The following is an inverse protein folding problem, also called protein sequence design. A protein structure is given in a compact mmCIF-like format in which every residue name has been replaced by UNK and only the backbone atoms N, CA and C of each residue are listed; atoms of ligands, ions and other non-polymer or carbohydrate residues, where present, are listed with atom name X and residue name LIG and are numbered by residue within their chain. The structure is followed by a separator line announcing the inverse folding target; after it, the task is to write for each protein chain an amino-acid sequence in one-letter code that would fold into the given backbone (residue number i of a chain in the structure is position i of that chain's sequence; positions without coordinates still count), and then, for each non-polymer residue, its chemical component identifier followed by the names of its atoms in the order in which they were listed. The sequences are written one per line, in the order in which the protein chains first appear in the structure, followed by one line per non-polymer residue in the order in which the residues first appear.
data_IF_995711799665
#
_entry.id   IF_995711799665
#
_cell.length_a   1.000
_cell.length_b   1.000
_cell.length_c   1.000
_cell.angle_alpha   90.00
_cell.angle_beta   90.00
_cell.angle_gamma   90.00
#
_symmetry.space_group_name_H-M   'P 1'
#
loop_
_entity.id
_entity.type
_entity.pdbx_description
1 polymer ?
#
# COMPACT_ATOMS: atom_id res chain seq x y z
N UNK A 1 -37.96 -56.64 35.32
CA UNK A 1 -37.98 -55.32 34.14
C UNK A 1 -37.31 -54.70 34.99
N UNK A 2 -36.04 -54.06 34.59
CA UNK A 2 -35.53 -52.87 34.65
C UNK A 2 -34.58 -52.34 33.20
N UNK A 3 -35.55 -51.45 32.91
CA UNK A 3 -34.93 -50.34 32.30
C UNK A 3 -33.45 -49.51 32.05
N UNK A 4 -32.56 -49.72 31.24
CA UNK A 4 -31.75 -48.88 31.71
C UNK A 4 -31.48 -48.04 30.18
N UNK A 5 -31.74 -46.64 30.70
CA UNK A 5 -31.68 -45.44 29.91
C UNK A 5 -30.03 -45.25 29.77
N UNK A 6 -29.35 -44.84 28.65
CA UNK A 6 -28.01 -44.75 28.13
C UNK A 6 -28.26 -43.25 27.72
N UNK A 7 -27.41 -42.10 28.68
CA UNK A 7 -27.77 -40.52 28.14
C UNK A 7 -26.18 -40.80 27.11
N UNK A 8 -26.89 -40.92 25.83
CA UNK A 8 -25.85 -40.07 24.81
C UNK A 8 -25.24 -38.77 24.46
N UNK A 9 -24.49 -38.30 25.43
CA UNK A 9 -23.95 -36.88 25.29
C UNK A 9 -23.34 -36.81 23.51
N UNK A 10 -24.25 -35.88 22.57
CA UNK A 10 -23.64 -35.22 21.60
C UNK A 10 -22.72 -34.78 22.07
N UNK A 11 -21.20 -34.81 21.55
CA UNK A 11 -20.51 -33.49 21.52
C UNK A 11 -20.84 -32.41 20.47
N UNK A 12 -21.11 -31.52 19.98
CA UNK A 12 -21.36 -31.08 18.97
C UNK A 12 -19.87 -29.89 19.34
N UNK A 13 -19.13 -30.25 18.37
CA UNK A 13 -17.89 -29.79 18.32
C UNK A 13 -17.88 -28.41 16.89
N UNK A 14 -18.35 -27.42 17.69
CA UNK A 14 -18.71 -26.12 16.75
C UNK A 14 -17.41 -25.98 16.67
N UNK A 15 -16.83 -25.77 15.19
CA UNK A 15 -15.85 -25.32 14.45
C UNK A 15 -15.94 -24.11 14.63
N UNK A 16 -15.60 -22.98 15.61
CA UNK A 16 -15.22 -21.96 15.16
C UNK A 16 -14.14 -21.41 14.22
N UNK A 17 -14.23 -21.05 13.13
CA UNK A 17 -13.80 -20.41 11.89
C UNK A 17 -13.24 -19.38 12.37
N UNK A 18 -11.66 -20.05 12.58
CA UNK A 18 -10.83 -18.40 13.22
C UNK A 18 -10.75 -17.35 12.57
N UNK A 19 -11.37 -16.38 12.55
CA UNK A 19 -11.67 -15.29 12.97
C UNK A 19 -10.03 -14.78 12.36
N UNK A 20 -9.40 -14.57 11.00
CA UNK A 20 -8.34 -14.07 10.73
C UNK A 20 -8.11 -13.38 11.86
N UNK A 21 -7.11 -12.76 12.55
CA UNK A 21 -6.51 -12.17 13.59
C UNK A 21 -6.63 -11.38 13.31
N UNK A 22 -7.58 -10.41 13.94
CA UNK A 22 -7.90 -9.06 13.82
C UNK A 22 -6.61 -7.88 14.40
N UNK A 23 -6.32 -7.34 13.69
CA UNK A 23 -5.39 -6.22 13.99
C UNK A 23 -5.97 -4.84 14.51
N UNK A 24 -6.07 -4.32 15.62
CA UNK A 24 -6.03 -3.20 16.05
C UNK A 24 -6.01 -1.91 15.01
N UNK A 25 -4.38 -1.71 14.86
CA UNK A 25 -4.49 -0.53 14.18
C UNK A 25 -5.66 -0.47 13.17
N UNK A 26 -5.35 -1.48 11.97
CA UNK A 26 -6.63 -1.14 10.78
C UNK A 26 -7.83 -0.89 10.96
N UNK A 27 -8.29 -1.79 11.75
CA UNK A 27 -9.64 -1.60 12.25
C UNK A 27 -10.59 0.38 12.05
N UNK A 28 -9.78 1.16 12.31
CA UNK A 28 -10.63 2.32 12.05
C UNK A 28 -9.62 3.42 10.66
N UNK A 29 -10.75 4.02 10.18
CA UNK A 29 -9.75 4.79 9.50
C UNK A 29 -9.60 6.35 9.60
N UNK A 30 -9.60 6.82 10.94
CA UNK A 30 -9.47 7.80 11.33
C UNK A 30 -7.89 7.82 11.81
N UNK A 31 -7.25 9.07 11.40
CA UNK A 31 -5.85 9.63 11.63
C UNK A 31 -5.73 9.22 13.25
N UNK A 32 -4.47 8.48 13.84
CA UNK A 32 -3.58 8.90 14.61
C UNK A 32 -2.58 9.53 14.64
N UNK A 33 -2.73 10.22 15.98
CA UNK A 33 -1.47 11.18 16.51
C UNK A 33 -0.30 10.45 16.68
N UNK A 34 0.26 10.73 16.25
CA UNK A 34 2.18 10.00 16.36
C UNK A 34 3.32 10.91 16.41
N UNK A 35 4.03 11.01 17.13
CA UNK A 35 5.69 11.98 17.55
C UNK A 35 6.48 10.87 17.82
N UNK A 36 7.26 11.67 17.11
CA UNK A 36 8.68 10.81 16.81
C UNK A 36 10.39 11.77 17.33
N UNK A 37 10.70 11.81 18.16
CA UNK A 37 12.16 12.20 18.62
C UNK A 37 13.06 11.27 17.71
N UNK A 38 13.98 12.20 16.98
CA UNK A 38 15.05 11.02 16.79
C UNK A 38 16.53 12.18 15.90
N UNK A 39 17.35 11.86 15.53
CA UNK A 39 18.23 12.39 14.10
C UNK A 39 18.59 11.55 12.82
N UNK A 40 17.56 12.36 11.66
CA UNK A 40 17.55 11.66 10.53
C UNK A 40 18.73 11.78 9.91
N UNK A 41 20.02 12.30 10.21
CA UNK A 41 21.47 12.29 9.68
C UNK A 41 21.93 10.39 10.50
N UNK A 42 21.41 10.77 11.63
CA UNK A 42 21.92 9.39 12.75
C UNK A 42 21.67 8.24 12.24
N UNK A 43 20.25 8.48 11.75
CA UNK A 43 19.38 7.22 11.43
C UNK A 43 19.85 6.16 9.71
N UNK A 44 20.30 7.69 8.88
CA UNK A 44 21.03 7.13 7.72
C UNK A 44 22.17 6.33 7.96
N UNK A 45 23.38 6.87 8.50
CA UNK A 45 24.64 6.68 8.78
C UNK A 45 24.58 5.53 9.72
N UNK A 46 23.49 4.52 10.63
CA UNK A 46 23.51 3.64 11.78
C UNK A 46 22.92 2.53 11.57
N UNK A 47 21.76 2.83 10.44
CA UNK A 47 21.22 1.61 10.34
C UNK A 47 21.40 1.56 8.57
N UNK A 48 21.11 0.24 8.47
CA UNK A 48 21.15 -0.56 6.62
C UNK A 48 20.00 -1.78 6.88
N UNK A 49 19.70 -2.47 5.90
CA UNK A 49 19.04 -3.44 5.94
C UNK A 49 19.03 -4.67 7.01
N UNK A 50 19.86 -5.09 7.59
CA UNK A 50 20.92 -5.33 8.91
C UNK A 50 20.61 -5.55 9.98
N UNK A 51 21.35 -3.28 9.93
CA UNK A 51 21.23 -2.69 11.63
C UNK A 51 19.64 -2.26 11.30
N UNK A 52 19.85 -2.52 12.63
CA UNK A 52 18.15 -1.63 13.54
C UNK A 52 18.80 -0.50 14.46
N UNK A 53 17.84 0.56 14.48
CA UNK A 53 18.30 1.57 15.80
C UNK A 53 17.50 1.76 16.47
N UNK A 54 17.58 1.69 17.98
CA UNK A 54 16.62 1.94 19.31
C UNK A 54 15.55 2.78 19.11
N UNK A 55 14.66 3.09 19.41
CA UNK A 55 13.62 4.73 19.48
C UNK A 55 12.56 4.29 19.60
N UNK A 56 11.82 5.51 20.51
CA UNK A 56 10.69 5.42 20.74
C UNK A 56 9.66 6.05 20.12
N UNK A 57 8.39 5.60 19.62
CA UNK A 57 7.05 6.38 18.77
C UNK A 57 6.14 6.59 20.00
N UNK A 58 5.48 7.37 20.09
CA UNK A 58 4.29 7.78 21.21
C UNK A 58 3.14 8.20 20.29
N UNK A 59 2.15 7.24 20.85
CA UNK A 59 0.69 7.49 20.21
C UNK A 59 0.11 7.84 20.74
N UNK A 60 -1.03 8.95 20.81
CA UNK A 60 -2.21 9.91 21.20
C UNK A 60 -3.33 8.72 21.32
N UNK A 61 -4.14 8.05 22.80
CA UNK A 61 -4.66 7.51 22.87
C UNK A 61 -6.26 7.57 23.63
N UNK A 62 -5.81 9.06 24.03
CA UNK A 62 -7.04 10.19 24.63
C UNK A 62 -6.15 11.42 24.43
N UNK A 63 -7.13 12.42 25.04
CA UNK A 63 -6.90 13.72 24.84
C UNK A 63 -5.48 13.96 25.83
N UNK A 64 -4.42 14.10 25.04
CA UNK A 64 -2.90 14.76 26.02
C UNK A 64 -2.48 13.00 26.69
N UNK A 65 -3.08 12.23 26.37
CA UNK A 65 -2.91 10.94 26.87
C UNK A 65 -1.90 10.28 25.69
N UNK A 66 -0.72 10.17 25.96
CA UNK A 66 0.45 9.72 24.88
C UNK A 66 1.05 8.35 25.87
N UNK A 67 0.71 7.19 24.79
CA UNK A 67 1.50 5.88 24.80
C UNK A 67 2.54 5.92 24.38
N UNK A 68 3.87 5.71 24.94
CA UNK A 68 5.24 5.37 24.25
C UNK A 68 5.46 3.96 24.05
N UNK A 69 5.83 3.68 22.74
CA UNK A 69 5.83 2.21 22.05
C UNK A 69 7.32 2.15 21.78
N UNK A 70 8.32 1.13 22.75
CA UNK A 70 9.59 1.12 22.24
C UNK A 70 9.71 0.62 20.46
N UNK A 71 10.58 1.28 19.77
CA UNK A 71 10.47 0.71 18.33
C UNK A 71 11.86 0.88 18.10
N UNK A 72 12.48 -0.26 17.16
CA UNK A 72 13.24 -0.38 16.60
C UNK A 72 13.12 -0.30 14.96
N UNK A 73 13.81 1.14 14.70
CA UNK A 73 14.06 1.61 13.20
C UNK A 73 14.83 1.44 12.41
N UNK A 74 15.28 1.33 11.18
CA UNK A 74 16.08 1.21 10.20
C UNK A 74 15.11 1.97 8.91
N UNK A 75 16.53 2.37 8.10
CA UNK A 75 16.45 3.40 6.75
C UNK A 75 16.00 1.08 6.00
N UNK A 76 15.13 2.32 4.37
CA UNK A 76 15.15 0.94 3.68
C UNK A 76 15.00 1.81 2.52
N UNK A 77 14.93 1.07 1.21
CA UNK A 77 14.92 1.13 -0.11
C UNK A 77 16.35 1.63 -0.66
N UNK A 78 16.00 1.74 -1.98
CA UNK A 78 17.50 2.78 -3.04
C UNK A 78 17.29 3.93 -2.98
N UNK A 79 16.38 4.61 -4.13
CA UNK A 79 16.14 5.98 -4.51
C UNK A 79 15.53 6.93 -3.51
N UNK A 80 14.52 6.79 -2.98
CA UNK A 80 14.39 7.60 -1.60
C UNK A 80 15.68 7.70 -0.26
N UNK A 81 15.70 6.64 -0.44
CA UNK A 81 17.22 6.28 0.83
C UNK A 81 18.19 7.72 0.01
N UNK A 82 18.49 7.53 -0.71
CA UNK A 82 19.78 8.93 -1.91
C UNK A 82 19.30 9.75 -1.81
N UNK A 83 17.92 10.14 -2.15
CA UNK A 83 17.44 11.52 -2.95
C UNK A 83 16.61 11.98 -1.90
N UNK A 84 15.83 11.52 -0.76
CA UNK A 84 14.90 12.22 0.19
C UNK A 84 15.72 12.96 1.48
N UNK A 85 15.15 14.15 1.68
CA UNK A 85 15.36 14.59 3.12
C UNK A 85 15.21 13.45 4.25
N UNK A 86 13.71 13.34 4.51
CA UNK A 86 13.41 12.31 4.96
C UNK A 86 13.52 10.59 4.56
N UNK A 87 14.09 9.72 5.14
CA UNK A 87 14.38 8.58 4.44
C UNK A 87 13.13 7.74 5.05
N UNK A 88 13.06 6.51 4.01
CA UNK A 88 11.67 5.79 4.13
C UNK A 88 11.95 4.83 5.15
N UNK A 89 11.38 4.33 6.59
CA UNK A 89 11.69 3.96 7.61
C UNK A 89 11.01 2.44 7.67
N UNK A 90 11.72 1.38 8.32
CA UNK A 90 10.80 0.13 8.26
C UNK A 90 10.85 0.02 10.23
N UNK A 91 9.70 0.08 10.68
CA UNK A 91 9.66 -0.02 11.84
C UNK A 91 9.40 -1.36 12.47
N UNK A 92 10.36 -2.00 13.31
CA UNK A 92 9.70 -3.12 14.15
C UNK A 92 9.85 -3.12 15.69
N UNK A 93 8.89 -3.63 16.00
CA UNK A 93 8.28 -4.29 17.51
C UNK A 93 8.83 -5.35 18.04
N UNK A 94 8.64 -5.53 19.28
CA UNK A 94 8.47 -6.80 20.02
C UNK A 94 7.43 -7.12 20.59
N UNK A 95 7.04 -8.19 20.20
CA UNK A 95 5.28 -8.74 20.75
C UNK A 95 5.09 -8.33 21.79
N UNK A 96 6.04 -8.32 22.60
CA UNK A 96 5.43 -7.77 23.90
C UNK A 96 5.38 -6.38 24.44
N UNK A 97 5.74 -5.82 23.72
CA UNK A 97 5.68 -4.34 23.77
C UNK A 97 4.72 -3.46 23.04
N UNK A 98 4.25 -4.59 22.10
CA UNK A 98 2.62 -4.27 21.39
C UNK A 98 1.72 -4.89 22.05
N UNK A 99 1.41 -6.04 22.32
CA UNK A 99 0.53 -6.62 22.27
C UNK A 99 -0.34 -5.79 23.76
N UNK A 100 0.11 -4.77 24.65
CA UNK A 100 -0.82 -4.09 25.28
C UNK A 100 -1.44 -2.48 24.24
N UNK A 101 -1.01 -2.72 23.34
CA UNK A 101 -1.27 -1.34 22.35
C UNK A 101 -2.34 -1.32 21.10
N UNK A 102 -2.17 -0.40 20.48
CA UNK A 102 -3.33 -0.51 19.24
C UNK A 102 -2.20 -1.25 18.27
N UNK A 103 -1.15 -0.54 18.35
CA UNK A 103 -0.16 -2.03 17.82
C UNK A 103 0.10 -3.32 17.84
N UNK A 104 -1.05 -3.94 18.80
CA UNK A 104 -1.30 -5.48 18.55
C UNK A 104 -1.03 -6.49 17.66
N UNK A 105 0.01 -7.57 17.53
CA UNK A 105 -0.45 -8.09 16.66
C UNK A 105 0.41 -7.76 14.97
N UNK A 106 1.20 -6.47 15.25
CA UNK A 106 2.24 -5.75 14.21
C UNK A 106 3.69 -6.19 14.44
N UNK A 107 4.44 -6.80 14.07
CA UNK A 107 5.54 -6.94 14.57
C UNK A 107 6.70 -6.29 13.73
N UNK A 108 5.93 -5.81 12.71
CA UNK A 108 6.83 -4.60 11.55
C UNK A 108 5.80 -4.31 11.19
N UNK A 109 6.19 -2.70 10.69
CA UNK A 109 5.29 -1.53 9.97
C UNK A 109 6.18 -0.77 9.02
N UNK A 110 5.22 -0.09 8.12
CA UNK A 110 5.74 0.65 7.04
C UNK A 110 5.55 1.94 7.46
N UNK A 111 5.79 2.59 7.19
CA UNK A 111 5.44 3.91 7.38
C UNK A 111 5.71 4.54 6.39
N UNK A 112 4.50 5.32 5.70
CA UNK A 112 4.89 6.18 4.56
C UNK A 112 4.50 7.55 5.29
N UNK A 113 5.29 8.24 5.01
CA UNK A 113 6.21 9.94 4.98
C UNK A 113 6.39 10.54 4.04
N UNK A 114 6.59 12.12 4.28
CA UNK A 114 6.74 12.63 2.92
C UNK A 114 8.79 12.58 2.61
N UNK A 115 8.75 12.61 1.31
CA UNK A 115 10.07 12.20 0.78
C UNK A 115 10.87 13.70 0.86
N UNK A 116 10.41 15.07 0.87
CA UNK A 116 10.73 16.31 1.14
C UNK A 116 10.18 16.86 1.85
N UNK A 117 10.43 18.33 2.56
CA UNK A 117 10.10 19.66 2.98
C UNK A 117 9.15 20.60 2.38
N UNK A 118 9.12 20.67 1.78
CA UNK A 118 7.77 21.11 0.65
C UNK A 118 6.48 21.73 0.55
N UNK A 119 6.28 22.45 0.12
CA UNK A 119 4.59 23.00 0.92
C UNK A 119 3.74 21.48 0.63
N UNK A 120 3.76 21.09 -0.97
CA UNK A 120 2.96 19.85 -1.23
C UNK A 120 3.35 18.68 -0.80
N UNK A 121 4.04 18.63 0.08
CA UNK A 121 4.64 17.09 1.08
C UNK A 121 3.52 16.32 1.70
N UNK A 122 2.25 16.76 1.85
CA UNK A 122 1.26 16.36 2.79
C UNK A 122 0.65 15.90 1.65
N UNK A 123 0.35 16.97 0.71
CA UNK A 123 -1.16 16.11 -0.50
C UNK A 123 -0.14 15.43 -1.29
N UNK A 124 1.39 14.97 -1.49
CA UNK A 124 1.70 14.23 -2.18
C UNK A 124 1.51 12.57 -1.48
N UNK A 125 1.58 12.70 0.02
CA UNK A 125 1.34 11.48 0.72
C UNK A 125 0.32 10.96 0.87
N UNK A 126 -0.99 12.64 0.45
CA UNK A 126 -2.46 11.74 0.40
C UNK A 126 -3.02 11.07 -0.52
N UNK A 127 -1.95 11.61 -2.00
CA UNK A 127 -2.47 11.03 -3.13
C UNK A 127 -1.90 10.00 -3.34
N UNK A 128 -0.64 9.37 -2.40
CA UNK A 128 -0.87 8.04 -2.45
C UNK A 128 -1.53 6.88 -1.57
N UNK A 129 -1.81 7.46 -0.21
CA UNK A 129 -2.91 7.24 0.46
C UNK A 129 -4.02 6.34 -0.68
N UNK A 130 -4.25 7.49 -1.34
CA UNK A 130 -5.74 7.46 -2.40
C UNK A 130 -5.59 6.17 -2.79
N UNK A 131 -4.41 6.03 -3.84
CA UNK A 131 -4.16 4.62 -4.62
C UNK A 131 -4.10 3.46 -3.90
N UNK A 132 -3.61 3.64 -2.29
CA UNK A 132 -3.88 2.21 -1.49
C UNK A 132 -5.45 1.96 -1.45
N UNK A 133 -6.05 3.42 -1.09
CA UNK A 133 -7.95 2.99 -1.27
C UNK A 133 -8.61 2.57 -2.50
N UNK A 134 -7.92 3.13 -3.41
CA UNK A 134 -8.48 2.66 -4.78
C UNK A 134 -8.10 1.44 -4.50
N UNK A 135 -7.01 0.41 -4.69
CA UNK A 135 -6.32 -0.93 -5.05
C UNK A 135 -7.29 -1.30 -4.28
N UNK A 136 -8.12 -1.06 -2.64
CA UNK A 136 -8.56 -1.69 -1.98
C UNK A 136 -10.15 -2.26 -2.37
N UNK A 137 -10.74 -0.88 -3.10
CA UNK A 137 -11.41 -1.52 -3.74
C UNK A 137 -11.86 -2.20 -4.99
N UNK A 138 -10.37 -1.75 -5.90
CA UNK A 138 -10.23 -3.21 -7.00
C UNK A 138 -10.30 -4.70 -7.05
N UNK A 139 -9.45 -4.80 -5.79
CA UNK A 139 -8.48 -5.94 -5.64
C UNK A 139 -8.29 -6.49 -4.01
N UNK A 140 -9.00 -7.86 -4.19
CA UNK A 140 -9.26 -8.94 -2.84
C UNK A 140 -8.02 -9.15 -1.97
N UNK A 141 -6.88 -8.65 -2.98
CA UNK A 141 -5.31 -8.69 -2.13
C UNK A 141 -4.97 -7.38 -2.09
N UNK A 142 -4.78 -6.92 -1.10
CA UNK A 142 -3.95 -5.37 -0.79
C UNK A 142 -3.82 -5.32 0.72
N UNK A 143 -3.39 -4.17 0.64
CA UNK A 143 -2.64 -3.47 1.95
C UNK A 143 -3.67 -2.92 2.97
N UNK A 144 -4.12 -3.13 3.79
CA UNK A 144 -4.92 -2.18 4.71
C UNK A 144 -3.81 -1.01 5.34
N UNK A 145 -4.22 0.31 5.23
CA UNK A 145 -3.69 1.21 5.58
C UNK A 145 -4.83 2.06 6.86
N UNK A 146 -3.58 3.15 7.47
CA UNK A 146 -4.06 3.93 8.45
C UNK A 146 -3.75 4.96 8.15
N UNK A 147 -4.05 6.43 8.13
CA UNK A 147 -3.29 7.65 8.42
C UNK A 147 -2.85 7.91 9.28
N UNK A 148 -2.09 8.86 9.45
CA UNK A 148 -1.51 9.39 10.86
C UNK A 148 -0.69 10.45 10.88
N UNK A 149 -1.44 11.70 11.34
CA UNK A 149 -0.26 12.87 11.73
C UNK A 149 0.98 12.56 12.20
N UNK A 150 1.93 13.33 12.33
CA UNK A 150 3.21 12.70 12.72
C UNK A 150 4.64 13.74 13.02
N UNK A 151 4.24 14.01 14.05
CA UNK A 151 5.55 15.30 14.77
C UNK A 151 6.82 14.27 14.88
N UNK A 152 7.97 15.59 14.24
CA UNK A 152 8.81 14.51 13.70
C UNK A 152 9.93 15.99 14.88
N UNK A 153 10.17 15.32 15.59
CA UNK A 153 11.42 16.71 16.11
C UNK A 153 12.83 16.09 16.01
N UNK A 154 13.53 16.28 14.70
CA UNK A 154 14.72 16.32 14.81
C UNK A 154 16.25 17.17 15.56
N UNK A 155 16.94 16.20 16.26
CA UNK A 155 17.73 16.64 17.57
C UNK A 155 19.03 16.68 16.97
N UNK A 156 19.15 16.54 15.43
CA UNK A 156 21.07 16.55 14.53
C UNK A 156 21.57 17.61 14.93
N UNK A 157 20.87 18.97 15.21
CA UNK A 157 21.66 20.47 14.70
C UNK A 157 21.39 21.15 16.13
N UNK A 158 22.50 22.01 15.89
CA UNK A 158 22.42 23.13 17.60
C UNK A 158 21.35 23.33 18.08
N UNK A 159 20.00 23.40 17.28
CA UNK A 159 19.07 23.65 17.54
C UNK A 159 18.12 22.92 17.53
N UNK A 160 16.94 21.98 17.79
CA UNK A 160 16.04 20.88 17.59
C UNK A 160 14.94 21.45 16.11
N UNK A 161 14.25 20.97 14.65
CA UNK A 161 13.52 21.21 13.77
C UNK A 161 12.05 20.28 14.34
N UNK A 162 11.21 21.02 14.71
CA UNK A 162 9.85 20.03 14.65
C UNK A 162 9.75 20.47 13.24
N UNK A 163 8.83 19.32 12.46
CA UNK A 163 8.15 19.29 11.36
C UNK A 163 7.04 18.09 11.48
N UNK A 164 5.46 18.92 11.22
CA UNK A 164 4.04 18.29 11.02
C UNK A 164 3.78 17.70 9.76
N UNK A 165 4.18 16.32 9.69
CA UNK A 165 3.39 15.42 8.55
C UNK A 165 2.77 14.69 8.63
N UNK A 166 1.96 14.82 7.60
CA UNK A 166 1.10 13.49 6.73
C UNK A 166 1.62 12.40 6.38
N UNK A 167 1.25 11.61 7.01
CA UNK A 167 2.04 9.47 7.16
C UNK A 167 0.87 8.88 7.19
N UNK A 168 1.22 7.69 7.06
CA UNK A 168 0.30 6.76 6.99
C UNK A 168 1.17 4.76 7.24
N UNK A 169 0.34 4.16 8.32
CA UNK A 169 1.07 2.77 8.31
C UNK A 169 0.36 2.09 7.15
N UNK A 170 1.46 1.16 6.58
CA UNK A 170 0.71 -0.46 5.43
C UNK A 170 1.09 -1.26 6.34
N UNK A 171 -0.30 -1.99 6.35
CA UNK A 171 0.02 -3.40 6.90
C UNK A 171 1.23 -4.36 6.09
N UNK A 172 1.76 -5.39 6.73
CA UNK A 172 2.93 -5.85 6.67
C UNK A 172 2.43 -7.15 5.57
N UNK A 173 3.29 -7.36 4.91
CA UNK A 173 3.13 -8.63 3.86
C UNK A 173 2.58 -9.99 3.96
N UNK A 174 3.50 -10.14 5.25
CA UNK A 174 2.76 -11.55 6.08
C UNK A 174 1.45 -11.67 6.87
N UNK A 175 1.00 -10.55 7.00
CA UNK A 175 -0.01 -10.32 7.61
C UNK A 175 -1.40 -10.49 6.23
N UNK A 176 -1.31 -9.71 5.06
CA UNK A 176 -2.23 -9.60 3.79
C UNK A 176 -2.03 -11.40 3.40
N UNK A 177 -0.95 -11.84 3.52
CA UNK A 177 -0.46 -13.36 2.81
C UNK A 177 -1.43 -14.11 4.31
N UNK A 178 -1.13 -14.13 5.27
CA UNK A 178 -2.29 -14.97 6.28
C UNK A 178 -3.77 -14.78 6.48
N UNK A 179 -4.29 -13.33 6.06
CA UNK A 179 -5.78 -12.89 5.73
C UNK A 179 -6.15 -13.61 4.65
N UNK A 180 -5.20 -13.60 3.86
CA UNK A 180 -5.59 -14.16 2.82
C UNK A 180 -5.12 -16.12 2.07
N UNK A 181 -4.92 -16.66 3.40
CA UNK A 181 -4.88 -18.01 3.56
C UNK A 181 -3.45 -18.61 2.60
N UNK A 182 -3.06 -17.58 2.14
CA UNK A 182 -1.51 -17.97 1.21
C UNK A 182 0.07 -17.88 2.00
N UNK A 183 0.87 -17.71 1.01
CA UNK A 183 2.06 -17.34 1.33
C UNK A 183 2.84 -16.48 0.40
N UNK A 184 3.59 -15.36 1.39
CA UNK A 184 4.70 -14.73 0.52
C UNK A 184 5.72 -15.08 -0.24
N UNK A 185 5.94 -15.16 -1.88
CA UNK A 185 6.79 -15.87 -2.37
C UNK A 185 8.05 -14.88 -2.60
N UNK A 186 9.14 -16.00 -1.97
CA UNK A 186 10.50 -15.02 -2.28
C UNK A 186 11.54 -15.09 -3.76
N UNK A 187 10.70 -15.97 -4.28
CA UNK A 187 11.48 -15.85 -5.65
C UNK A 187 11.19 -15.28 -7.11
N UNK A 188 12.03 -14.39 -7.36
CA UNK A 188 12.08 -13.60 -8.40
C UNK A 188 11.68 -14.43 -10.23
N UNK A 189 11.36 -13.52 -11.00
CA UNK A 189 11.58 -13.92 -12.17
C UNK A 189 10.33 -15.33 -12.69
N UNK A 190 9.28 -15.29 -11.45
CA UNK A 190 7.83 -16.24 -11.65
C UNK A 190 7.05 -15.46 -13.35
N UNK A 191 7.43 -16.95 -14.08
CA UNK A 191 6.94 -17.31 -15.23
C UNK A 191 5.55 -16.65 -15.50
N UNK A 192 5.33 -15.12 -16.43
CA UNK A 192 3.80 -14.19 -16.24
C UNK A 192 2.95 -15.53 -16.35
N UNK A 193 3.10 -16.47 -17.15
CA UNK A 193 1.63 -17.64 -17.30
C UNK A 193 1.46 -18.21 -16.03
N UNK A 194 1.97 -18.28 -15.16
CA UNK A 194 1.76 -18.64 -13.75
C UNK A 194 0.98 -18.29 -12.69
N UNK A 195 0.67 -17.02 -13.08
CA UNK A 195 0.19 -15.75 -12.30
C UNK A 195 -1.45 -16.03 -12.72
N UNK A 196 -2.43 -16.32 -11.58
CA UNK A 196 -3.91 -15.95 -11.99
C UNK A 196 -4.18 -15.25 -12.55
N UNK A 197 -5.08 -15.29 -13.62
CA UNK A 197 -5.04 -14.18 -15.02
C UNK A 197 -5.76 -12.77 -14.44
N UNK A 198 -6.95 -13.16 -13.52
CA UNK A 198 -8.16 -12.34 -13.19
C UNK A 198 -6.85 -11.37 -12.26
N UNK A 199 -6.29 -11.56 -11.50
CA UNK A 199 -6.03 -10.92 -10.32
C UNK A 199 -4.51 -10.15 -10.90
N UNK A 200 -3.80 -10.94 -11.81
CA UNK A 200 -2.84 -10.23 -12.74
C UNK A 200 -3.61 -8.78 -13.14
N UNK A 201 -4.36 -8.85 -14.16
CA UNK A 201 -5.19 -7.87 -15.20
C UNK A 201 -6.02 -7.32 -14.28
N UNK A 202 -6.41 -7.31 -12.71
CA UNK A 202 -6.54 -6.52 -11.91
C UNK A 202 -5.57 -5.58 -11.60
N UNK A 203 -4.33 -6.10 -11.12
CA UNK A 203 -3.21 -5.42 -10.86
C UNK A 203 -3.20 -4.75 -12.29
N UNK A 204 -2.80 -5.11 -13.33
CA UNK A 204 -2.03 -4.34 -14.33
C UNK A 204 -2.76 -3.00 -14.95
N UNK A 205 -4.58 -3.10 -14.77
CA UNK A 205 -5.47 -1.90 -15.10
C UNK A 205 -5.13 -1.29 -13.78
N UNK A 206 -5.10 -1.79 -12.90
CA UNK A 206 -5.09 -0.82 -11.27
C UNK A 206 -3.51 0.50 -11.79
N UNK A 207 -2.46 -0.37 -12.05
CA UNK A 207 -1.28 0.25 -12.19
C UNK A 207 -1.53 1.15 -13.14
N UNK A 208 -2.03 0.77 -14.50
CA UNK A 208 -2.58 1.57 -15.86
C UNK A 208 -3.14 2.94 -15.22
N UNK A 209 -4.29 2.64 -14.65
CA UNK A 209 -4.89 3.83 -14.12
C UNK A 209 -4.64 4.81 -13.34
N UNK A 210 -3.44 4.87 -12.72
CA UNK A 210 -2.92 5.38 -11.45
C UNK A 210 -1.39 5.93 -12.54
N UNK A 211 -1.21 5.39 -13.47
CA UNK A 211 -0.20 5.91 -14.63
C UNK A 211 1.20 5.72 -13.97
N UNK A 212 1.41 4.51 -13.27
CA UNK A 212 2.15 3.47 -12.62
C UNK A 212 3.70 3.20 -13.71
N UNK A 213 4.14 3.19 -13.64
CA UNK A 213 5.12 2.32 -14.32
C UNK A 213 6.88 2.21 -13.92
N UNK A 214 6.80 2.22 -12.25
CA UNK A 214 8.06 1.58 -11.87
C UNK A 214 7.32 0.10 -11.07
N UNK A 215 6.81 -0.36 -11.56
CA UNK A 215 6.26 -1.67 -11.00
C UNK A 215 6.95 -3.76 -11.71
N UNK A 216 6.63 -4.41 -11.24
CA UNK A 216 6.61 -5.76 -12.07
C UNK A 216 6.34 -6.82 -10.71
N UNK A 217 5.98 -7.58 -11.04
CA UNK A 217 5.24 -8.68 -10.58
C UNK A 217 6.02 -9.57 -10.16
N UNK A 218 6.36 -9.67 -11.63
CA UNK A 218 7.32 -11.47 -11.88
C UNK A 218 8.86 -10.89 -11.17
N UNK A 219 9.43 -9.73 -11.20
CA UNK A 219 11.15 -9.45 -10.51
C UNK A 219 10.93 -8.78 -8.89
N UNK A 220 9.70 -9.09 -8.71
CA UNK A 220 8.95 -8.48 -7.53
C UNK A 220 9.75 -6.87 -7.02
N UNK A 221 9.06 -6.18 -8.02
CA UNK A 221 9.63 -4.30 -7.85
C UNK A 221 8.24 -3.90 -7.80
N UNK A 222 8.63 -2.79 -6.83
CA UNK A 222 6.99 -2.59 -6.24
C UNK A 222 5.89 -3.43 -5.94
N UNK A 223 5.95 -4.48 -6.11
CA UNK A 223 5.07 -5.89 -5.83
C UNK A 223 5.56 -6.75 -5.17
N UNK A 224 4.95 -6.92 -4.39
CA UNK A 224 5.19 -8.88 -3.88
C UNK A 224 4.52 -10.14 -4.85
N UNK A 225 4.61 -10.86 -4.86
CA UNK A 225 3.84 -12.17 -5.00
C UNK A 225 3.50 -12.77 -4.07
N UNK A 226 2.46 -13.08 -3.95
CA UNK A 226 1.85 -14.36 -3.16
C UNK A 226 1.49 -15.67 -3.87
N UNK A 227 1.22 -16.65 -2.74
CA UNK A 227 0.70 -18.04 -3.73
C UNK A 227 -0.63 -18.72 -2.74
N UNK A 228 -1.42 -18.30 -3.84
CA UNK A 228 -2.90 -18.48 -2.83
C UNK A 228 -3.61 -19.23 -3.85
N UNK A 229 -4.37 -20.27 -3.22
CA UNK A 229 -5.56 -21.21 -3.74
C UNK A 229 -4.47 -22.13 -5.44
N UNK A 230 -3.06 -22.44 -4.97
CA UNK A 230 -2.45 -22.81 -6.59
C UNK A 230 -1.68 -21.95 -7.15
N UNK A 231 -2.76 -20.61 -7.02
CA UNK A 231 -1.95 -19.98 -8.13
C UNK A 231 -1.03 -18.85 -7.76
N UNK A 232 -0.05 -17.81 -8.38
CA UNK A 232 0.57 -16.88 -7.98
C UNK A 232 -0.48 -15.39 -8.21
N UNK A 233 -0.14 -14.79 -7.31
CA UNK A 233 -1.19 -13.09 -7.19
C UNK A 233 -0.33 -12.09 -6.95
N UNK A 234 -0.19 -11.01 -7.63
CA UNK A 234 0.62 -9.75 -7.20
C UNK A 234 0.10 -9.49 -6.24
N UNK A 235 0.91 -8.54 -5.24
CA UNK A 235 0.57 -7.97 -4.12
C UNK A 235 1.46 -6.22 -4.49
N UNK A 236 0.91 -5.53 -5.12
CA UNK A 236 1.60 -4.40 -5.40
C UNK A 236 1.55 -3.54 -4.52
N UNK A 237 2.58 -2.43 -3.66
CA UNK A 237 2.91 -0.77 -3.10
C UNK A 237 3.99 -0.42 -3.94
N UNK A 238 3.83 1.12 -3.14
CA UNK A 238 4.32 1.85 -3.42
C UNK A 238 4.12 2.58 -4.58
N UNK A 239 3.43 3.65 -4.52
CA UNK A 239 2.49 3.92 -5.97
C UNK A 239 2.83 5.81 -5.56
N UNK A 240 4.51 6.16 -4.91
CA UNK A 240 4.90 7.80 -5.09
C UNK A 240 5.01 7.84 -6.33
N UNK A 241 5.69 6.91 -6.93
CA UNK A 241 5.86 7.32 -8.38
C UNK A 241 5.10 7.41 -9.78
N UNK A 242 3.96 7.19 -9.34
CA UNK A 242 2.63 7.27 -10.41
C UNK A 242 2.51 8.76 -11.07
N UNK A 243 1.49 8.41 -11.84
CA UNK A 243 1.08 10.00 -12.50
C UNK A 243 -0.20 10.16 -11.83
N UNK A 244 -1.13 9.37 -11.44
CA UNK A 244 -2.22 10.07 -10.09
C UNK A 244 -1.42 10.95 -8.83
N UNK A 245 0.25 10.10 -8.35
CA UNK A 245 0.39 11.25 -7.30
C UNK A 245 0.84 12.42 -7.74
N UNK A 246 1.82 12.40 -9.01
CA UNK A 246 2.08 13.62 -9.65
C UNK A 246 3.52 13.77 -9.31
N UNK A 247 4.26 13.32 -8.05
CA UNK A 247 5.02 13.84 -7.24
C UNK A 247 6.43 14.94 -8.31
N UNK A 248 6.60 16.03 -7.95
CA UNK A 248 7.50 16.40 -8.93
C UNK A 248 9.06 15.55 -8.89
N UNK A 249 9.54 14.82 -7.77
CA UNK A 249 10.82 13.58 -8.02
C UNK A 249 10.55 12.51 -9.01
N UNK A 250 9.20 12.50 -9.47
CA UNK A 250 8.96 11.44 -10.40
C UNK A 250 9.09 11.97 -11.72
N UNK A 251 9.40 12.93 -12.36
CA UNK A 251 9.62 13.96 -13.11
C UNK A 251 11.07 14.05 -12.97
N UNK A 252 12.14 14.28 -12.24
CA UNK A 252 12.92 14.31 -11.84
C UNK A 252 14.17 13.03 -12.53
N UNK A 253 13.55 12.31 -12.07
CA UNK A 253 14.26 10.59 -12.19
C UNK A 253 12.80 9.69 -12.93
N UNK A 254 12.43 10.09 -13.84
CA UNK A 254 10.92 9.00 -14.77
C UNK A 254 11.97 7.56 -14.75
N UNK A 255 10.98 7.16 -14.64
CA UNK A 255 10.71 5.23 -14.51
C UNK A 255 11.09 4.60 -16.07
N UNK A 256 12.65 4.57 -15.66
CA UNK A 256 13.15 3.87 -17.42
C UNK A 256 11.89 3.21 -17.98
N UNK A 257 10.90 2.81 -17.78
CA UNK A 257 9.85 1.57 -18.47
C UNK A 257 8.38 2.31 -18.77
N UNK A 258 8.98 3.73 -18.53
CA UNK A 258 7.17 4.79 -18.74
C UNK A 258 7.84 5.52 -20.43
N UNK A 259 7.16 6.23 -20.62
CA UNK A 259 7.72 7.91 -21.43
C UNK A 259 8.60 8.59 -21.01
N UNK A 260 8.92 9.32 -19.88
CA UNK A 260 9.54 10.11 -19.16
C UNK A 260 8.78 11.00 -18.63
N UNK A 261 7.43 11.02 -18.85
CA UNK A 261 6.14 11.58 -18.29
C UNK A 261 5.43 10.64 -17.21
N UNK A 262 6.07 10.82 -16.52
CA UNK A 262 5.01 9.79 -15.02
C UNK A 262 3.29 10.21 -15.43
N UNK A 263 2.97 11.39 -15.86
CA UNK A 263 1.21 11.16 -16.15
C UNK A 263 1.03 10.84 -17.32
N UNK A 264 1.83 10.42 -18.26
CA UNK A 264 1.50 9.30 -19.51
C UNK A 264 1.59 8.23 -19.05
N UNK A 265 0.08 7.35 -19.53
CA UNK A 265 -0.12 6.07 -19.28
C UNK A 265 0.53 5.24 -19.73
N UNK A 266 1.00 3.91 -19.46
CA UNK A 266 2.17 2.87 -20.60
C UNK A 266 1.49 1.67 -19.67
N UNK A 267 0.47 1.00 -20.68
CA UNK A 267 0.34 -0.45 -20.14
C UNK A 267 1.26 -1.18 -20.20
N UNK A 268 1.74 -1.99 -19.30
CA UNK A 268 2.87 -3.14 -18.44
C UNK A 268 2.60 -4.63 -18.80
N UNK A 269 1.30 -4.54 -18.11
CA UNK A 269 0.71 -5.92 -18.01
C UNK A 269 1.12 -6.74 -19.23
N UNK A 270 0.87 -8.47 -18.69
CA UNK A 270 1.05 -9.21 -19.92
C UNK A 270 -0.33 -9.56 -20.25
N UNK A 271 0.07 -9.86 -21.67
CA UNK A 271 -1.46 -10.36 -22.24
C UNK A 271 -2.45 -12.08 -21.41
N UNK A 272 -3.42 -11.54 -20.93
CA UNK A 272 -4.23 -12.77 -20.65
C UNK A 272 -5.18 -12.54 -21.87
N UNK A 273 -6.17 -14.15 -21.32
CA UNK A 273 -7.03 -14.91 -21.56
C UNK A 273 -8.27 -13.81 -22.08
N UNK A 274 -8.72 -13.12 -22.93
CA UNK A 274 -9.47 -12.21 -23.51
C UNK A 274 -10.66 -12.38 -22.50
N UNK A 275 -11.10 -13.35 -22.27
CA UNK A 275 -12.73 -13.12 -21.13
C UNK A 275 -12.26 -12.72 -19.34
N UNK A 276 -10.50 -12.67 -19.55
CA UNK A 276 -10.12 -12.42 -18.32
C UNK A 276 -9.70 -10.79 -18.30
N UNK A 277 -9.60 -9.97 -19.45
CA UNK A 277 -9.41 -8.85 -19.74
C UNK A 277 -11.03 -8.12 -19.48
N UNK A 278 -11.62 -8.79 -20.26
CA UNK A 278 -13.31 -8.02 -20.43
C UNK A 278 -13.72 -8.14 -19.30
N UNK A 279 -13.57 -9.42 -18.53
CA UNK A 279 -14.39 -9.20 -16.87
C UNK A 279 -13.91 -8.38 -16.30
N UNK A 280 -12.47 -8.03 -16.31
CA UNK A 280 -11.72 -7.03 -15.38
C UNK A 280 -12.41 -5.87 -15.92
N UNK A 281 -12.45 -5.49 -16.90
CA UNK A 281 -12.77 -3.90 -17.73
C UNK A 281 -13.88 -3.90 -17.16
N UNK A 282 -14.96 -4.79 -17.04
CA UNK A 282 -16.59 -4.46 -16.47
C UNK A 282 -16.36 -4.10 -15.25
N UNK A 283 -15.71 -4.64 -14.35
CA UNK A 283 -14.91 -4.86 -12.93
C UNK A 283 -14.90 -3.37 -12.55
N UNK A 284 -14.10 -2.99 -13.27
CA UNK A 284 -13.43 -1.16 -13.17
C UNK A 284 -14.55 -0.56 -13.70
N UNK A 285 -14.94 -0.72 -14.73
CA UNK A 285 -16.40 0.12 -15.08
C UNK A 285 -17.27 0.51 -13.99
N UNK A 286 -17.47 -1.05 -13.08
CA UNK A 286 -18.69 -0.77 -12.36
C UNK A 286 -18.47 -0.16 -10.47
N UNK A 287 -17.03 -0.16 -10.47
CA UNK A 287 -16.16 0.99 -9.55
C UNK A 287 -16.35 1.97 -9.80
N UNK A 288 -16.30 2.55 -11.13
CA UNK A 288 -15.81 4.22 -11.36
C UNK A 288 -16.24 4.93 -10.25
N UNK A 289 -17.73 5.25 -9.87
CA UNK A 289 -18.49 5.94 -8.92
C UNK A 289 -17.89 5.83 -7.34
N UNK A 290 -17.06 4.25 -7.29
CA UNK A 290 -17.09 4.01 -5.67
C UNK A 290 -15.66 4.88 -6.14
N UNK A 291 -14.59 5.23 -6.76
CA UNK A 291 -13.45 5.66 -6.70
C UNK A 291 -13.34 6.93 -6.70
N UNK A 292 -14.24 7.62 -7.69
CA UNK A 292 -14.39 9.22 -7.29
C UNK A 292 -14.78 9.50 -6.18
N UNK A 293 -15.95 8.62 -5.77
CA UNK A 293 -16.32 8.87 -3.77
C UNK A 293 -15.10 8.81 -2.93
N UNK A 294 -14.01 8.39 -3.21
CA UNK A 294 -13.05 8.05 -2.17
C UNK A 294 -11.69 9.57 -2.64
N UNK A 295 -11.67 9.79 -3.83
CA UNK A 295 -11.70 11.30 -3.39
C UNK A 295 -12.42 12.64 -3.03
N UNK A 296 -13.96 12.05 -2.98
CA UNK A 296 -14.71 13.38 -2.72
C UNK A 296 -14.31 13.40 -1.02
N UNK A 297 -14.25 12.18 -0.53
CA UNK A 297 -14.36 11.94 0.86
C UNK A 297 -13.58 12.48 1.93
N UNK A 298 -12.35 12.72 0.41
CA UNK A 298 -11.21 13.80 1.36
C UNK A 298 -11.02 14.98 0.92
N UNK A 299 -11.79 15.44 -0.02
CA UNK A 299 -11.77 17.07 -0.50
C UNK A 299 -11.61 17.86 0.40
N UNK A 300 -11.93 18.26 1.63
CA UNK A 300 -11.44 19.42 2.29
C UNK A 300 -10.14 19.67 2.54
N UNK A 301 -9.39 18.31 2.07
CA UNK A 301 -7.58 18.14 2.70
C UNK A 301 -6.86 18.70 0.93
N UNK A 302 -7.73 19.38 -0.09
CA UNK A 302 -7.50 19.88 -1.51
C UNK A 302 -8.09 21.02 -1.78
N UNK A 303 -7.22 21.51 -2.95
CA UNK A 303 -7.69 22.95 -3.58
C UNK A 303 -8.25 21.96 -4.54
N UNK A 304 -9.63 23.31 -4.82
CA UNK A 304 -10.16 22.87 -6.04
C UNK A 304 -9.66 22.54 -7.57
N UNK A 305 -8.38 23.10 -7.81
CA UNK A 305 -7.82 22.72 -8.66
C UNK A 305 -6.96 20.88 -8.88
N UNK A 306 -6.50 20.73 -7.80
CA UNK A 306 -6.07 19.44 -7.39
C UNK A 306 -8.02 18.60 -7.47
N UNK A 307 -8.49 18.61 -7.11
CA UNK A 307 -9.56 17.76 -6.94
C UNK A 307 -9.71 17.64 -8.52
N UNK A 308 -10.06 18.34 -9.22
CA UNK A 308 -10.09 18.72 -10.68
C UNK A 308 -9.24 18.02 -11.30
N UNK A 309 -8.04 18.24 -11.07
CA UNK A 309 -6.91 17.18 -11.76
C UNK A 309 -7.02 15.78 -11.35
N UNK A 310 -7.20 15.32 -10.00
CA UNK A 310 -7.48 14.09 -9.63
C UNK A 310 -8.51 13.47 -10.63
N UNK A 311 -9.98 13.97 -10.50
CA UNK A 311 -10.61 13.59 -11.48
C UNK A 311 -10.87 13.45 -12.81
N UNK A 312 -9.79 14.45 -13.12
CA UNK A 312 -10.00 14.53 -14.82
C UNK A 312 -8.72 13.57 -15.06
N UNK A 313 -8.12 12.86 -14.92
CA UNK A 313 -7.10 12.04 -14.60
C UNK A 313 -7.95 10.70 -14.75
N UNK A 314 -8.65 10.31 -13.68
CA UNK A 314 -9.48 9.12 -13.11
C UNK A 314 -10.85 9.07 -14.50
N UNK A 315 -11.35 10.08 -15.10
CA UNK A 315 -12.15 10.22 -15.91
C UNK A 315 -11.21 9.79 -17.59
N UNK A 316 -9.84 10.29 -17.74
CA UNK A 316 -9.34 9.64 -18.50
C UNK A 316 -9.05 8.42 -18.67
N UNK A 317 -8.72 7.60 -18.00
CA UNK A 317 -8.48 6.16 -17.82
C UNK A 317 -10.06 5.36 -17.83
N UNK A 318 -10.79 6.17 -17.68
CA UNK A 318 -12.11 5.54 -17.60
C UNK A 318 -12.98 5.51 -18.92
N UNK A 319 -12.28 6.72 -19.54
CA UNK A 319 -12.59 6.95 -21.04
C UNK A 319 -12.04 5.87 -22.20
N UNK A 320 -10.64 5.26 -21.64
CA UNK A 320 -10.06 4.87 -21.99
C UNK A 320 -11.26 3.08 -22.37
N UNK A 321 -11.61 2.67 -21.04
CA UNK A 321 -12.24 1.25 -20.31
C UNK A 321 -13.62 1.40 -21.03
N UNK A 322 -14.22 2.56 -21.74
CA UNK A 322 -15.71 3.40 -22.32
C UNK A 322 -15.59 2.56 -23.54
N UNK A 323 -14.42 2.68 -24.58
CA UNK A 323 -14.17 2.63 -25.84
C UNK A 323 -13.60 1.74 -25.90
N UNK A 324 -14.19 0.99 -26.79
CA UNK A 324 -13.58 -0.49 -27.37
C UNK A 324 -12.34 -0.51 -28.09
N UNK A 325 -12.50 0.80 -29.07
CA UNK A 325 -10.88 1.40 -29.94
C UNK A 325 -9.48 1.30 -29.16
N UNK A 326 -10.33 2.59 -28.50
CA UNK A 326 -9.44 3.18 -27.12
C UNK A 326 -8.76 1.51 -26.21
N UNK A 327 -9.27 0.94 -25.61
CA UNK A 327 -9.38 0.07 -25.16
C UNK A 327 -8.29 -0.80 -25.96
N UNK A 328 -8.86 -1.52 -26.73
CA UNK A 328 -7.94 -2.60 -27.88
C UNK A 328 -6.56 -1.23 -28.03
N UNK A 329 -6.65 -0.32 -28.52
CA UNK A 329 -4.97 0.20 -28.98
C UNK A 329 -4.24 0.74 -27.36
N UNK A 330 -5.02 0.85 -26.32
CA UNK A 330 -4.28 1.30 -24.91
C UNK A 330 -3.48 0.17 -24.33
N UNK A 331 -4.52 -1.09 -24.24
CA UNK A 331 -4.13 -2.08 -23.79
C UNK A 331 -3.91 -3.13 -24.47
N UNK A 332 -4.72 -3.82 -24.87
CA UNK A 332 -5.21 -5.02 -25.46
C UNK A 332 -4.05 -5.41 -26.83
N UNK A 333 -3.28 -4.14 -28.02
CA UNK A 333 -2.37 -4.17 -28.48
C UNK A 333 -1.43 -3.90 -28.43
N UNK A 334 -1.30 -3.48 -26.90
CA UNK A 334 0.28 -2.90 -25.79
C UNK A 334 0.48 -3.97 -25.09
N UNK A 335 -0.31 -5.06 -24.76
CA UNK A 335 -0.30 -6.11 -23.68
C UNK A 335 1.25 -7.03 -23.96
N UNK A 336 1.64 -7.14 -22.91
CA UNK A 336 3.36 -7.75 -23.27
C UNK A 336 3.20 -9.72 -23.59
N UNK A 337 3.49 -10.06 -24.36
CA UNK A 337 3.65 -11.83 -24.58
C UNK A 337 4.72 -11.92 -24.11
N UNK A 338 4.59 -13.25 -23.42
CA UNK A 338 5.24 -14.40 -22.46
C UNK A 338 6.07 -14.63 -23.70
N UNK A 339 7.25 -14.27 -24.70
CA UNK A 339 8.41 -15.10 -25.25
C UNK A 339 9.42 -16.09 -24.18
#
# INVERSE_FOLDING_TARGET
MKKRYGLIMTLVILCTCSFGQDVPLFQSKEAINVRITGSIKSIKKKSNDSTLVAGKFLYEQGPDQWITVPVQARVRGNYRLKNCFFPPLKLKFSKKDVEPTLFAGNKALKLVFPCRTSSDKNTLVRNEYLCYQFYQVLSPYYFRTRLAHLDVTEISRKKPRSYDLLSFFVEDNSMVAKRSHGKIVETKGINPASFDEKQSVRNDYFQYMIGNADWSSVFQHNSNTMFVNGKYVPLSYDFDMSGFVNAGYAHENAPSLGTGDPRERVYRGYCKSKPAMEEIRKEFLEKESALHAIIDEHAKHFTKNELEDMHGYLDEFFRILKSDDRFKDSILDLCRTTK
#
